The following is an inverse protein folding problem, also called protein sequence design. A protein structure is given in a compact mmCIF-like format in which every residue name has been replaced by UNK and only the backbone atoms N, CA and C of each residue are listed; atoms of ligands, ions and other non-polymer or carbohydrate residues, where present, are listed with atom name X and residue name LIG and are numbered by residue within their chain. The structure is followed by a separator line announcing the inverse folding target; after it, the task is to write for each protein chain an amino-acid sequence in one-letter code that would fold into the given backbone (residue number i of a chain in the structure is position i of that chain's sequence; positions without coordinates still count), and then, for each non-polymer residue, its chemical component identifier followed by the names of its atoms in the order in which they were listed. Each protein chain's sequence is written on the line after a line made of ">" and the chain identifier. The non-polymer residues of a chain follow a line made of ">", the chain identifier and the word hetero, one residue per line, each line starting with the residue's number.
data_IF_707943809584
#
_entry.id   IF_707943809584
#
_cell.length_a   1.000
_cell.length_b   1.000
_cell.length_c   1.000
_cell.angle_alpha   90.00
_cell.angle_beta   90.00
_cell.angle_gamma   90.00
#
_symmetry.space_group_name_H-M   'P 1'
#
loop_
_entity.id
_entity.type
_entity.pdbx_description
1 polymer ?
#
# COMPACT_ATOMS: atom_id res chain seq x y z
N UNK A 1 18.60 -20.84 -1.58
CA UNK A 1 19.87 -19.26 -1.12
C UNK A 1 18.76 -18.66 -2.01
N UNK A 2 18.14 -17.92 -1.26
CA UNK A 2 16.87 -17.04 -1.31
C UNK A 2 17.20 -15.57 -2.18
N UNK A 3 16.98 -15.71 -3.47
CA UNK A 3 17.22 -14.33 -3.95
C UNK A 3 16.25 -13.32 -3.87
N UNK A 4 16.89 -12.16 -4.21
CA UNK A 4 16.01 -10.94 -3.60
C UNK A 4 14.76 -10.69 -4.24
N UNK A 5 14.25 -11.17 -5.05
CA UNK A 5 13.13 -11.56 -6.59
C UNK A 5 12.03 -11.46 -6.09
N UNK A 6 11.67 -11.51 -4.25
CA UNK A 6 10.17 -11.76 -3.85
C UNK A 6 9.70 -10.22 -3.74
N UNK A 7 9.85 -9.39 -3.92
CA UNK A 7 10.17 -8.01 -3.05
C UNK A 7 9.13 -7.11 -3.98
N UNK A 8 7.65 -6.91 -3.93
CA UNK A 8 6.98 -5.84 -4.26
C UNK A 8 7.12 -4.86 -3.89
N UNK A 9 7.35 -3.44 -4.68
CA UNK A 9 7.61 -2.19 -4.52
C UNK A 9 6.78 -1.04 -4.97
N UNK A 10 6.40 0.04 -3.98
CA UNK A 10 5.53 0.93 -4.52
C UNK A 10 6.78 1.77 -5.53
N UNK A 11 7.96 1.74 -4.71
CA UNK A 11 8.59 2.59 -5.03
C UNK A 11 10.02 1.58 -4.37
N UNK A 12 11.49 1.15 -5.53
CA UNK A 12 11.96 0.19 -5.33
C UNK A 12 12.42 0.18 -3.24
N UNK A 13 12.46 1.45 -3.02
CA UNK A 13 12.94 1.93 -1.48
C UNK A 13 11.69 1.41 -0.43
N UNK A 14 10.80 1.66 -0.81
CA UNK A 14 9.44 0.91 0.14
C UNK A 14 8.62 -0.34 -0.50
N UNK A 15 9.40 -1.26 0.53
CA UNK A 15 9.16 -2.49 0.71
C UNK A 15 8.24 -2.95 1.68
N UNK A 16 6.88 -3.18 1.67
CA UNK A 16 6.18 -3.95 2.90
C UNK A 16 6.66 -5.33 2.95
N UNK A 17 6.88 -5.37 4.28
CA UNK A 17 7.48 -6.71 5.32
C UNK A 17 9.24 -5.92 5.53
N UNK A 18 10.00 -5.11 4.54
CA UNK A 18 11.09 -4.61 4.86
C UNK A 18 11.28 -3.39 5.44
N UNK A 19 11.00 -2.48 4.52
CA UNK A 19 11.02 -1.42 5.09
C UNK A 19 10.36 -0.87 6.56
N UNK A 20 11.53 0.03 6.85
CA UNK A 20 10.95 0.40 8.66
C UNK A 20 10.83 2.25 8.30
N UNK A 21 9.88 2.45 9.40
CA UNK A 21 9.31 3.71 9.62
C UNK A 21 10.34 5.25 8.81
N UNK A 22 11.86 4.81 9.56
CA UNK A 22 12.53 5.53 9.17
C UNK A 22 12.85 6.08 7.77
N UNK A 23 13.70 4.77 7.60
CA UNK A 23 13.17 4.76 5.65
C UNK A 23 12.35 5.44 5.01
N UNK A 24 11.13 5.03 5.38
CA UNK A 24 9.90 5.87 4.60
C UNK A 24 9.92 7.33 5.02
N UNK A 25 10.05 7.84 6.12
CA UNK A 25 10.27 9.19 6.39
C UNK A 25 11.54 9.44 5.31
N UNK A 26 12.69 9.10 5.36
CA UNK A 26 13.70 9.60 4.76
C UNK A 26 13.44 9.01 2.70
N UNK A 27 12.46 8.43 2.77
CA UNK A 27 12.13 8.46 1.29
C UNK A 27 11.13 9.35 1.22
N UNK A 28 10.03 9.82 1.80
CA UNK A 28 8.94 11.08 1.95
C UNK A 28 9.84 12.56 1.56
N UNK A 29 10.84 12.67 2.42
CA UNK A 29 12.06 13.88 2.11
C UNK A 29 10.97 15.10 3.07
N UNK A 30 10.52 15.98 2.26
CA UNK A 30 9.64 17.43 2.74
C UNK A 30 8.20 16.67 3.16
N UNK A 31 8.11 15.68 2.51
CA UNK A 31 6.46 15.75 2.29
C UNK A 31 6.46 15.09 3.81
N UNK A 32 7.15 14.15 4.43
CA UNK A 32 6.89 13.55 5.94
C UNK A 32 6.93 15.37 6.63
N UNK A 33 6.67 16.15 6.78
CA UNK A 33 6.17 17.13 7.67
C UNK A 33 4.49 17.24 7.20
N UNK A 34 4.25 16.70 6.24
CA UNK A 34 3.03 16.33 6.04
C UNK A 34 1.76 15.16 6.62
N UNK A 35 2.45 14.44 7.09
CA UNK A 35 2.08 13.28 7.69
C UNK A 35 0.81 13.41 9.00
N UNK A 36 -0.32 12.97 8.30
CA UNK A 36 -1.58 12.59 9.47
C UNK A 36 -1.67 11.65 9.67
N UNK A 37 -1.36 11.06 10.88
CA UNK A 37 -1.00 10.08 11.85
C UNK A 37 -2.07 9.44 12.35
N UNK A 38 -3.15 8.58 12.09
CA UNK A 38 -3.93 7.99 12.83
C UNK A 38 -4.82 6.74 12.43
N UNK A 39 -4.52 5.69 13.49
CA UNK A 39 -3.92 5.80 14.69
C UNK A 39 -2.41 5.84 14.49
N UNK A 40 -1.79 6.45 15.06
CA UNK A 40 0.15 6.36 15.49
C UNK A 40 0.53 6.00 16.85
N UNK A 41 0.70 4.81 17.25
CA UNK A 41 1.14 4.08 18.27
C UNK A 41 2.91 3.49 18.07
N UNK A 42 3.50 3.30 18.81
CA UNK A 42 4.79 2.34 19.22
C UNK A 42 4.58 0.89 17.84
N UNK A 43 3.49 0.68 19.35
CA UNK A 43 3.10 -1.26 18.55
C UNK A 43 2.65 -0.78 16.77
N UNK A 44 1.54 0.18 16.51
CA UNK A 44 1.36 0.10 15.24
C UNK A 44 1.12 1.52 14.55
N UNK A 45 0.90 2.21 13.70
CA UNK A 45 0.71 2.97 13.27
C UNK A 45 0.22 2.98 11.57
N UNK A 46 -0.43 3.81 10.88
CA UNK A 46 -1.13 4.59 10.15
C UNK A 46 -0.94 6.08 9.60
N UNK A 47 -0.06 6.01 8.83
CA UNK A 47 0.28 7.60 7.85
C UNK A 47 -0.58 7.87 7.04
N UNK A 48 -1.05 8.59 6.60
CA UNK A 48 -1.82 9.60 5.57
C UNK A 48 -0.76 10.96 4.84
N UNK A 49 -0.68 10.74 3.42
CA UNK A 49 -0.16 11.70 3.14
C UNK A 49 -0.38 12.12 1.87
N UNK A 50 -0.71 13.42 1.93
CA UNK A 50 -1.43 13.89 0.77
C UNK A 50 -0.50 14.60 0.05
N UNK A 51 -0.12 14.17 -1.60
CA UNK A 51 0.73 14.84 -2.27
C UNK A 51 2.09 14.54 -1.40
N UNK A 52 2.72 12.94 -2.14
CA UNK A 52 4.03 12.37 -1.43
C UNK A 52 5.14 12.99 -2.34
N UNK A 53 4.83 13.25 -3.92
CA UNK A 53 5.92 14.15 -4.40
C UNK A 53 6.29 12.81 -5.17
N UNK A 54 6.14 10.84 -5.04
CA UNK A 54 6.18 10.22 -5.46
C UNK A 54 5.47 10.05 -7.02
N UNK A 55 5.86 9.19 -7.57
CA UNK A 55 5.43 8.73 -9.31
C UNK A 55 6.12 7.48 -9.50
N UNK A 56 4.78 6.53 -9.87
CA UNK A 56 4.88 5.35 -9.46
C UNK A 56 4.81 4.74 -11.18
N UNK A 57 6.32 4.66 -11.88
CA UNK A 57 6.13 4.50 -13.73
C UNK A 57 5.73 6.57 -13.23
N UNK A 58 4.65 6.79 -14.96
CA UNK A 58 4.39 7.94 -14.88
C UNK A 58 3.29 8.43 -14.18
N UNK A 59 2.63 7.34 -13.05
CA UNK A 59 1.61 8.08 -12.71
C UNK A 59 1.78 8.72 -11.24
N UNK A 60 1.38 9.91 -10.96
CA UNK A 60 1.75 10.80 -9.73
C UNK A 60 0.80 10.50 -8.77
N UNK A 61 1.43 10.34 -7.36
CA UNK A 61 0.54 9.63 -6.51
C UNK A 61 0.26 10.96 -5.47
N UNK A 62 -1.34 11.12 -5.59
CA UNK A 62 -2.46 11.77 -4.46
C UNK A 62 -1.70 11.92 -3.42
N UNK A 63 -2.54 10.85 -3.06
CA UNK A 63 -2.36 10.08 -1.80
C UNK A 63 -2.16 9.16 -1.51
N UNK A 64 -1.17 8.77 0.04
CA UNK A 64 -0.56 7.56 0.13
C UNK A 64 -0.59 7.28 1.46
N UNK A 65 -0.73 5.71 1.45
CA UNK A 65 -1.23 5.42 2.94
C UNK A 65 -0.08 4.73 3.04
N UNK A 66 0.68 4.68 4.64
CA UNK A 66 1.56 3.22 4.95
C UNK A 66 0.72 3.16 6.31
N UNK A 67 0.61 1.65 6.61
CA UNK A 67 0.44 0.87 7.55
C UNK A 67 1.58 0.64 8.32
N UNK A 68 2.08 0.35 9.62
CA UNK A 68 3.44 -0.10 10.24
C UNK A 68 2.53 -1.21 11.52
N UNK A 69 3.54 -2.15 11.63
CA UNK A 69 3.38 -2.61 12.82
C UNK A 69 5.05 -2.63 13.57
N UNK A 70 4.94 -2.17 14.63
CA UNK A 70 6.37 -1.80 15.23
C UNK A 70 6.90 -0.61 14.23
N UNK A 71 8.19 -1.33 13.85
CA UNK A 71 9.06 -0.11 12.77
C UNK A 71 8.85 -0.42 11.62
N UNK A 72 7.78 -1.73 11.31
CA UNK A 72 8.09 -2.38 9.84
C UNK A 72 6.78 -2.23 9.49
N UNK A 73 6.90 -1.49 7.86
CA UNK A 73 5.95 -0.94 6.70
C UNK A 73 4.81 -2.70 6.71
N UNK A 74 3.88 -2.46 7.08
CA UNK A 74 2.90 -3.67 7.02
C UNK A 74 2.05 -3.37 5.39
N UNK A 75 1.76 -2.19 5.09
CA UNK A 75 1.17 -1.84 3.80
C UNK A 75 1.44 -0.45 3.48
N UNK A 76 1.68 -0.18 2.14
CA UNK A 76 1.53 0.95 1.43
C UNK A 76 0.37 0.73 0.07
N UNK A 77 -0.47 1.56 0.14
CA UNK A 77 -1.59 1.98 -0.81
C UNK A 77 -1.07 3.46 -1.18
N UNK A 78 -1.79 3.85 -2.73
CA UNK A 78 -2.16 5.14 -3.04
C UNK A 78 -3.43 5.42 -4.01
N UNK A 79 -3.58 6.36 -4.03
CA UNK A 79 -4.11 6.99 -5.05
C UNK A 79 -3.63 7.87 -6.63
N UNK A 80 -4.31 7.36 -7.41
CA UNK A 80 -3.42 7.64 -8.83
C UNK A 80 -4.73 8.57 -9.69
N UNK A 81 -4.56 9.50 -10.64
CA UNK A 81 -5.13 10.06 -11.82
C UNK A 81 -5.88 8.95 -12.91
N UNK A 82 -7.13 8.53 -13.12
CA UNK A 82 -7.79 7.85 -13.75
C UNK A 82 -6.83 7.16 -15.42
N UNK A 83 -6.76 8.53 -15.81
CA UNK A 83 -5.80 8.21 -16.82
C UNK A 83 -4.31 7.95 -16.97
N UNK A 84 -3.94 7.12 -15.76
CA UNK A 84 -2.55 6.48 -16.44
C UNK A 84 -3.14 5.27 -15.52
N UNK A 85 -4.34 4.55 -15.58
CA UNK A 85 -4.99 3.39 -15.43
C UNK A 85 -4.08 2.50 -16.26
N UNK A 86 -4.01 2.62 -17.15
CA UNK A 86 -3.34 1.61 -18.45
C UNK A 86 -2.22 1.43 -17.84
N UNK A 87 -1.18 2.37 -18.01
CA UNK A 87 0.09 2.66 -17.47
C UNK A 87 0.34 1.71 -15.98
N UNK A 88 -0.71 2.34 -15.38
CA UNK A 88 -0.19 1.62 -13.98
C UNK A 88 -0.54 -0.33 -14.07
N UNK A 89 -1.45 -0.30 -14.74
CA UNK A 89 -1.63 -1.98 -14.59
C UNK A 89 -0.74 -2.66 -15.73
N UNK A 90 -0.19 -2.03 -16.39
CA UNK A 90 1.00 -2.39 -17.79
C UNK A 90 2.26 -2.69 -16.75
N UNK A 91 2.42 -1.49 -15.94
CA UNK A 91 3.05 -1.88 -14.10
C UNK A 91 3.36 -2.66 -13.68
N UNK A 92 2.06 -3.14 -13.40
CA UNK A 92 1.67 -4.41 -12.42
C UNK A 92 2.06 -6.03 -12.74
N UNK A 93 1.60 -6.55 -14.70
CA UNK A 93 1.71 -6.79 -15.59
C UNK A 93 3.16 -7.12 -15.50
N UNK A 94 4.15 -6.38 -15.72
CA UNK A 94 5.70 -6.08 -15.39
C UNK A 94 6.41 -6.21 -14.27
N UNK A 95 5.84 -6.61 -12.95
CA UNK A 95 5.88 -6.38 -11.97
C UNK A 95 6.37 -7.72 -11.05
N UNK A 96 5.09 -7.92 -11.59
CA UNK A 96 3.96 -9.29 -10.82
C UNK A 96 3.82 -10.28 -11.72
N UNK A 97 3.64 -10.14 -12.95
CA UNK A 97 2.95 -11.21 -14.03
C UNK A 97 1.35 -10.48 -14.65
N UNK A 98 1.37 -11.54 -15.60
CA UNK A 98 0.01 -11.45 -16.19
C UNK A 98 -1.02 -11.98 -15.00
N UNK A 99 -1.01 -13.15 -14.67
CA UNK A 99 -1.55 -13.75 -13.54
C UNK A 99 -2.10 -13.29 -12.59
N UNK A 100 -3.22 -12.59 -12.27
CA UNK A 100 -4.43 -11.69 -12.02
C UNK A 100 -5.66 -12.27 -11.45
N UNK A 101 -6.07 -12.65 -10.11
CA UNK A 101 -7.40 -13.17 -9.89
C UNK A 101 -8.31 -11.74 -9.91
N UNK A 102 -9.78 -11.10 -10.37
CA UNK A 102 -10.65 -10.45 -10.19
C UNK A 102 -11.36 -10.82 -8.92
N UNK A 103 -11.19 -9.50 -8.19
CA UNK A 103 -11.86 -9.48 -6.83
C UNK A 103 -13.67 -8.86 -6.78
N UNK A 104 -14.64 -8.98 -6.90
CA UNK A 104 -15.77 -8.46 -6.74
C UNK A 104 -15.60 -7.67 -5.33
N UNK A 105 -15.92 -6.38 -5.55
CA UNK A 105 -15.79 -5.27 -4.19
C UNK A 105 -17.50 -4.82 -3.88
N UNK A 106 -18.25 -5.56 -4.61
CA UNK A 106 -19.68 -5.56 -4.14
C UNK A 106 -20.49 -4.35 -4.00
N UNK A 107 -19.81 -3.29 -4.97
CA UNK A 107 -20.15 -1.88 -5.82
C UNK A 107 -20.29 -2.02 -7.21
N UNK A 108 -20.26 -2.86 -7.58
CA UNK A 108 -20.20 -3.05 -9.25
C UNK A 108 -19.27 -2.45 -9.40
N UNK A 109 -17.79 -2.50 -9.04
CA UNK A 109 -16.53 -2.52 -8.81
C UNK A 109 -15.32 -3.94 -8.77
N UNK A 110 -14.58 -3.89 -9.84
CA UNK A 110 -14.18 -5.26 -9.50
C UNK A 110 -12.62 -4.37 -9.65
N UNK A 111 -11.80 -5.20 -8.83
CA UNK A 111 -9.94 -5.24 -8.59
C UNK A 111 -9.84 -5.98 -9.09
N UNK A 112 -8.21 -5.64 -9.53
CA UNK A 112 -7.29 -6.83 -10.13
C UNK A 112 -6.47 -7.09 -9.12
N UNK A 113 -5.96 -8.41 -8.56
CA UNK A 113 -5.52 -8.97 -8.01
C UNK A 113 -4.56 -10.07 -7.83
N UNK A 114 -3.30 -9.53 -7.63
CA UNK A 114 -2.07 -10.26 -7.37
C UNK A 114 -1.98 -11.00 -5.90
N UNK A 115 -1.76 -12.55 -6.13
CA UNK A 115 -1.23 -12.87 -4.63
C UNK A 115 -0.15 -13.96 -4.64
N UNK A 116 0.47 -13.86 -3.70
CA UNK A 116 1.90 -14.68 -3.75
C UNK A 116 1.53 -15.35 -2.14
N UNK A 117 2.82 -16.05 -1.97
CA UNK A 117 2.82 -16.66 -0.36
C UNK A 117 3.52 -15.50 0.86
N UNK A 118 3.80 -14.36 0.60
CA UNK A 118 4.42 -13.08 1.15
C UNK A 118 3.47 -11.67 1.13
N UNK A 119 3.22 -12.11 -0.41
CA UNK A 119 2.61 -10.88 -0.68
C UNK A 119 1.23 -10.59 -1.25
N UNK A 120 0.00 -9.24 -1.43
CA UNK A 120 -1.49 -9.15 -2.10
C UNK A 120 -0.85 -7.33 -2.30
N UNK A 121 -0.89 -7.74 -4.15
CA UNK A 121 -1.19 -6.46 -4.67
C UNK A 121 -2.47 -6.77 -5.27
N UNK A 122 -3.20 -5.15 -4.85
CA UNK A 122 -4.68 -4.59 -5.46
C UNK A 122 -4.72 -3.82 -6.62
N UNK A 123 -5.32 -3.89 -7.13
CA UNK A 123 -5.33 -2.86 -8.09
C UNK A 123 -7.35 -2.28 -8.35
N UNK A 124 -7.58 -1.30 -7.93
CA UNK A 124 -9.14 -0.93 -7.97
C UNK A 124 -9.15 0.20 -8.56
N UNK A 125 -10.25 0.23 -9.61
CA UNK A 125 -10.25 1.63 -10.08
C UNK A 125 -11.73 2.08 -9.70
N UNK A 126 -11.95 2.76 -9.19
CA UNK A 126 -13.30 4.13 -8.85
C UNK A 126 -12.96 4.62 -10.09
N UNK A 127 -14.88 5.39 -10.71
CA UNK A 127 -15.25 6.31 -11.36
C UNK A 127 -13.94 8.24 -11.89
N UNK A 128 -13.42 8.06 -10.51
CA UNK A 128 -12.57 9.11 -10.89
C UNK A 128 -10.89 9.34 -10.24
N UNK A 129 -11.05 7.72 -10.10
CA UNK A 129 -9.25 7.42 -9.23
C UNK A 129 -8.90 6.32 -9.42
N UNK A 130 -7.86 5.92 -9.48
CA UNK A 130 -7.29 4.68 -9.70
C UNK A 130 -6.23 4.15 -8.02
N UNK A 131 -6.75 2.98 -7.51
CA UNK A 131 -6.15 2.93 -6.23
C UNK A 131 -5.43 1.63 -6.10
N UNK A 132 -4.16 1.30 -5.71
CA UNK A 132 -3.43 0.41 -5.51
C UNK A 132 -2.50 0.07 -4.04
N UNK A 133 -2.73 -1.01 -3.67
CA UNK A 133 -2.18 -1.36 -2.43
C UNK A 133 -1.36 -2.64 -2.60
N UNK A 134 -0.01 -2.76 -1.76
CA UNK A 134 0.71 -3.61 -1.67
C UNK A 134 0.75 -3.66 -0.15
N UNK A 135 0.30 -5.05 0.12
CA UNK A 135 0.23 -5.71 1.70
C UNK A 135 0.99 -6.89 1.66
N UNK A 136 2.09 -6.87 2.90
CA UNK A 136 2.73 -7.95 3.09
C UNK A 136 1.74 -8.89 4.24
N UNK A 137 1.60 -10.08 3.77
CA UNK A 137 0.61 -10.67 4.55
C UNK A 137 1.07 -11.21 5.93
N UNK A 138 2.20 -11.24 6.73
CA UNK A 138 2.51 -11.53 7.86
C UNK A 138 2.47 -9.69 8.50
N UNK A 139 3.15 -8.78 8.27
CA UNK A 139 3.33 -7.64 9.17
C UNK A 139 2.14 -7.28 9.19
N UNK A 140 0.79 -7.56 8.39
CA UNK A 140 -0.27 -6.54 8.07
C UNK A 140 -1.62 -7.59 8.69
N UNK A 141 -1.52 -8.88 8.90
CA UNK A 141 -2.25 -9.68 9.92
C UNK A 141 -1.42 -9.10 11.34
N UNK A 142 -0.38 -9.12 11.74
CA UNK A 142 -0.05 -8.22 12.87
C UNK A 142 -0.71 -6.68 13.41
N UNK A 143 -0.86 -5.94 12.39
CA UNK A 143 -1.36 -4.65 11.84
C UNK A 143 -2.68 -4.73 12.45
N UNK A 144 -3.34 -5.39 11.71
CA UNK A 144 -4.68 -6.02 12.19
C UNK A 144 -5.27 -6.46 13.22
N UNK A 145 -3.86 -7.20 13.67
CA UNK A 145 -4.54 -7.43 15.48
C UNK A 145 -4.62 -6.55 16.17
N UNK A 146 -3.42 -5.50 16.31
CA UNK A 146 -3.50 -4.54 16.91
C UNK A 146 -4.51 -3.40 16.61
N UNK A 147 -4.88 -3.13 15.21
CA UNK A 147 -5.89 -2.31 14.99
C UNK A 147 -6.73 -2.76 15.89
N UNK A 148 -7.64 -3.75 15.23
CA UNK A 148 -8.48 -4.34 16.11
C UNK A 148 -8.73 -4.26 18.05
N UNK A 149 -7.57 -4.36 18.74
CA UNK A 149 -7.69 -4.21 20.05
C UNK A 149 -7.69 -2.71 20.37
N UNK A 150 -7.42 -1.70 19.48
CA UNK A 150 -7.81 -0.76 19.86
C UNK A 150 -8.00 0.33 19.42
N UNK A 151 -8.96 0.05 18.41
CA UNK A 151 -10.13 0.31 17.46
C UNK A 151 -11.22 0.96 18.80
N UNK A 152 -11.92 2.03 18.42
CA UNK A 152 -12.98 2.60 18.99
C UNK A 152 -14.11 1.56 19.30
N UNK A 153 -14.93 1.25 20.59
CA UNK A 153 -15.89 0.64 20.63
C UNK A 153 -16.90 0.97 19.48
N UNK A 154 -17.67 -0.09 18.11
CA UNK A 154 -18.19 0.15 17.38
C UNK A 154 -18.19 0.59 15.85
N UNK A 155 -16.47 0.40 15.93
CA UNK A 155 -16.30 0.25 14.75
C UNK A 155 -15.94 -0.98 13.50
N UNK A 156 -16.48 -1.70 14.49
CA UNK A 156 -16.45 -3.03 13.27
C UNK A 156 -17.80 -3.35 14.06
N UNK A 157 -18.57 -3.54 14.71
CA UNK A 157 -20.15 -3.70 14.88
C UNK A 157 -21.38 -3.08 13.29
#
# INVERSE_FOLDING_TARGET
>A
MFGPDDLYYFDKQLVPGLTTRQEVLAALGEAAARIKGFPNKDSFATWLVLDTGFTVGPAPSRRSTFQFTGQTLGSVSWTFPLEFQQQVLELCHTEFGTDCELEDQGDSSEALLWRNNRCSVRLATKATEGHISIDHAETQKHYGREFRRHAPPGLFE
#
